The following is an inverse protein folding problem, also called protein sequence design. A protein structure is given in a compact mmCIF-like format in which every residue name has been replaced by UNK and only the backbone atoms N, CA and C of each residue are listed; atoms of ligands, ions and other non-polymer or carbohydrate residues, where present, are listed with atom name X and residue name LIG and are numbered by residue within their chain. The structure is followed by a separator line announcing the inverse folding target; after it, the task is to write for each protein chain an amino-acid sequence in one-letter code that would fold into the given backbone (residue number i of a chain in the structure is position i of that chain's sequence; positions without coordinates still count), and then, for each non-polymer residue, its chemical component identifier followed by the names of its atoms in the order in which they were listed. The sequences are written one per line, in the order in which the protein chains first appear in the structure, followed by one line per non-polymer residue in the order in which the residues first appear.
data_IF_957835172925
#
_entry.id   IF_957835172925
#
_cell.length_a   1.000
_cell.length_b   1.000
_cell.length_c   1.000
_cell.angle_alpha   90.00
_cell.angle_beta   90.00
_cell.angle_gamma   90.00
#
_symmetry.space_group_name_H-M   'P 1'
#
loop_
_entity.id
_entity.type
_entity.pdbx_description
1 polymer ?
#
# COMPACT_ATOMS: atom_id res chain seq x y z
N UNK A 1 5.35 11.50 -9.49
CA UNK A 1 5.18 12.20 -10.93
C UNK A 1 3.80 12.04 -11.24
N UNK A 2 3.20 10.76 -11.23
CA UNK A 2 2.14 10.09 -12.07
C UNK A 2 0.92 11.07 -11.42
N UNK A 3 0.84 10.76 -9.83
CA UNK A 3 -0.12 11.52 -9.19
C UNK A 3 -0.75 12.63 -9.16
N UNK A 4 0.55 13.45 -9.47
CA UNK A 4 0.44 15.11 -9.68
C UNK A 4 0.26 15.29 -10.89
N UNK A 5 -0.10 14.86 -12.14
CA UNK A 5 -0.06 14.76 -13.28
C UNK A 5 -1.14 13.97 -14.04
N UNK A 6 -1.72 13.63 -13.19
CA UNK A 6 -3.01 12.81 -13.01
C UNK A 6 -4.14 13.05 -14.45
N UNK A 7 -4.31 13.92 -14.87
CA UNK A 7 -5.15 14.33 -16.07
C UNK A 7 -3.82 13.71 -17.22
N UNK A 8 -3.12 14.33 -17.04
CA UNK A 8 -2.07 14.60 -18.42
C UNK A 8 -2.01 12.99 -18.48
N UNK A 9 -1.14 12.21 -17.58
CA UNK A 9 -1.34 10.55 -17.24
C UNK A 9 -2.48 9.89 -18.14
N UNK A 10 -3.78 9.72 -17.69
CA UNK A 10 -4.55 9.60 -18.34
C UNK A 10 -5.31 9.45 -19.64
N UNK A 11 -4.55 11.12 -20.07
CA UNK A 11 -5.23 11.46 -21.36
C UNK A 11 -6.85 11.59 -21.50
N UNK A 12 -7.69 11.46 -20.50
CA UNK A 12 -8.87 11.20 -21.04
C UNK A 12 -9.67 12.10 -19.49
N UNK A 13 -10.73 12.78 -19.80
CA UNK A 13 -11.63 13.88 -18.86
C UNK A 13 -13.19 12.97 -18.79
N UNK A 14 -12.93 12.35 -17.35
CA UNK A 14 -13.84 11.34 -16.55
C UNK A 14 -14.99 12.44 -16.17
N UNK A 15 -16.26 12.59 -16.33
CA UNK A 15 -17.44 12.79 -15.80
C UNK A 15 -17.58 13.24 -14.50
N UNK A 16 -17.35 12.54 -13.75
CA UNK A 16 -16.92 12.53 -12.57
C UNK A 16 -16.12 13.43 -11.99
N UNK A 17 -15.31 14.03 -12.58
CA UNK A 17 -14.46 14.30 -12.27
C UNK A 17 -12.75 13.37 -11.80
N UNK A 18 -11.66 14.23 -11.49
CA UNK A 18 -10.77 13.60 -11.39
C UNK A 18 -10.57 13.49 -10.04
N UNK A 19 -9.78 12.21 -9.78
CA UNK A 19 -8.68 12.29 -8.13
C UNK A 19 -7.73 13.69 -8.08
N UNK A 20 -7.65 13.69 -6.76
CA UNK A 20 -6.67 14.76 -6.86
C UNK A 20 -5.57 14.72 -5.63
N UNK A 21 -4.53 14.91 -6.24
CA UNK A 21 -2.84 14.53 -4.91
C UNK A 21 -3.28 16.14 -4.10
N UNK A 22 -2.76 15.73 -3.32
CA UNK A 22 -2.65 16.66 -1.83
C UNK A 22 -1.73 16.53 -1.59
N UNK A 23 -0.57 17.48 -2.24
CA UNK A 23 0.91 17.71 -1.65
C UNK A 23 0.80 18.42 -0.27
N UNK A 24 0.96 17.15 1.05
CA UNK A 24 0.87 17.70 1.78
C UNK A 24 2.26 17.86 2.87
N UNK A 25 2.74 17.08 2.28
CA UNK A 25 3.88 16.07 2.95
C UNK A 25 3.90 15.30 3.70
N UNK A 26 5.21 14.60 4.16
CA UNK A 26 4.74 13.22 5.15
C UNK A 26 6.26 13.56 5.65
N UNK A 27 6.03 13.25 6.94
CA UNK A 27 7.03 13.18 7.98
C UNK A 27 6.83 12.19 8.54
N UNK A 28 8.44 11.33 8.54
CA UNK A 28 8.92 10.24 9.40
C UNK A 28 9.47 10.10 10.63
N UNK A 29 8.73 10.17 11.61
CA UNK A 29 9.53 10.70 13.03
C UNK A 29 11.08 9.79 13.06
N UNK A 30 12.12 9.76 13.24
CA UNK A 30 13.00 9.18 13.40
C UNK A 30 13.20 8.35 15.08
N UNK A 31 13.09 7.41 14.77
CA UNK A 31 12.54 6.15 16.40
C UNK A 31 13.85 5.61 16.81
N UNK A 32 13.51 4.56 17.45
CA UNK A 32 14.35 3.44 17.42
C UNK A 32 14.13 2.62 16.72
N UNK A 33 12.80 2.41 16.09
CA UNK A 33 12.43 0.95 15.33
C UNK A 33 12.72 1.67 13.55
N UNK A 34 13.09 2.64 13.48
CA UNK A 34 13.02 2.93 11.99
C UNK A 34 14.93 3.44 11.81
N UNK A 35 15.77 2.78 12.17
CA UNK A 35 17.17 2.57 11.76
C UNK A 35 17.37 2.66 10.31
N UNK A 36 16.38 1.80 9.46
CA UNK A 36 17.02 2.13 8.09
C UNK A 36 16.37 3.66 7.46
N UNK A 37 15.89 4.54 7.83
CA UNK A 37 16.20 6.10 7.38
C UNK A 37 17.07 6.38 6.87
N UNK A 38 18.27 6.11 7.68
CA UNK A 38 19.88 6.19 7.23
C UNK A 38 19.89 6.15 5.64
N UNK A 39 19.44 4.57 5.20
CA UNK A 39 19.64 4.22 3.67
C UNK A 39 18.87 4.72 2.47
N UNK A 40 17.42 4.95 3.23
CA UNK A 40 16.93 5.85 2.07
C UNK A 40 17.38 7.15 1.91
N UNK A 41 17.87 7.81 3.50
CA UNK A 41 18.45 8.92 2.75
C UNK A 41 19.46 9.10 2.06
N UNK A 42 20.42 8.12 1.80
CA UNK A 42 20.90 7.89 0.65
C UNK A 42 20.90 7.87 -0.40
N UNK A 43 19.40 6.97 -0.80
CA UNK A 43 18.67 6.82 -1.82
C UNK A 43 18.42 8.35 -2.21
N UNK A 44 17.65 8.90 -1.34
CA UNK A 44 17.31 9.92 -1.83
C UNK A 44 18.48 11.34 -2.15
N UNK A 45 19.37 11.26 -1.84
CA UNK A 45 20.45 11.86 -2.61
C UNK A 45 21.05 11.94 -3.54
N UNK A 46 20.97 10.25 -4.14
CA UNK A 46 21.56 9.96 -5.39
C UNK A 46 20.22 9.94 -6.15
N UNK A 47 19.02 10.17 -6.10
CA UNK A 47 17.82 10.00 -6.94
C UNK A 47 17.49 11.68 -6.83
N UNK A 48 17.99 12.76 -6.15
CA UNK A 48 17.52 13.54 -5.90
C UNK A 48 16.23 13.98 -5.38
N UNK A 49 15.92 12.95 -4.98
CA UNK A 49 14.43 13.27 -3.80
C UNK A 49 14.79 14.67 -3.11
N UNK A 50 13.76 15.14 -2.74
CA UNK A 50 13.36 16.47 -2.14
C UNK A 50 13.02 16.16 -0.66
N UNK A 51 14.28 16.22 0.54
CA UNK A 51 13.63 15.91 2.12
C UNK A 51 14.60 16.68 2.74
N UNK A 52 14.02 17.17 3.93
CA UNK A 52 14.25 17.76 5.14
C UNK A 52 14.64 17.15 6.19
N UNK A 53 15.75 17.71 7.06
CA UNK A 53 16.27 16.81 8.46
C UNK A 53 14.95 17.80 9.23
N UNK A 54 14.12 17.69 10.26
CA UNK A 54 13.70 18.52 10.75
C UNK A 54 14.11 18.10 12.40
N UNK A 55 14.68 19.11 12.95
CA UNK A 55 14.65 18.76 14.69
C UNK A 55 13.74 18.87 15.88
N UNK A 56 13.83 18.35 16.81
CA UNK A 56 12.75 18.46 17.47
C UNK A 56 11.93 19.45 17.81
N UNK A 57 12.74 20.75 17.49
CA UNK A 57 12.27 22.21 17.93
C UNK A 57 11.19 22.73 16.41
N UNK A 58 11.88 22.34 15.48
CA UNK A 58 11.08 21.98 14.18
C UNK A 58 9.94 21.65 14.08
N UNK A 59 9.92 20.22 14.71
CA UNK A 59 8.66 19.47 14.93
C UNK A 59 7.49 19.97 15.57
N UNK A 60 7.56 20.99 16.80
CA UNK A 60 7.33 21.46 17.92
C UNK A 60 5.99 22.45 16.96
N UNK A 61 7.23 23.48 16.45
CA UNK A 61 6.64 24.68 15.68
C UNK A 61 5.60 24.39 14.55
N UNK A 62 5.91 23.19 13.73
CA UNK A 62 4.86 22.57 12.80
C UNK A 62 3.85 21.60 13.25
N UNK A 63 4.03 21.00 14.36
CA UNK A 63 2.97 20.31 15.08
C UNK A 63 2.94 20.70 16.81
N UNK A 64 2.65 22.04 16.61
CA UNK A 64 2.30 22.26 18.40
C UNK A 64 1.64 21.47 19.43
N UNK A 65 0.15 20.66 18.99
CA UNK A 65 -0.03 19.63 19.43
C UNK A 65 0.13 18.47 19.43
N UNK A 66 1.31 18.15 19.27
CA UNK A 66 2.27 17.11 19.13
C UNK A 66 2.92 16.62 20.63
N UNK A 67 2.65 16.02 21.60
CA UNK A 67 3.33 15.32 22.74
C UNK A 67 4.64 14.78 21.64
N UNK A 68 6.43 15.14 22.07
CA UNK A 68 7.16 14.69 21.85
C UNK A 68 7.79 13.54 22.28
N UNK A 69 7.64 13.55 24.33
CA UNK A 69 7.94 12.35 24.51
C UNK A 69 7.85 10.98 23.83
N UNK A 70 8.80 10.39 24.22
CA UNK A 70 9.06 8.79 23.56
C UNK A 70 8.28 7.82 24.84
N UNK A 71 7.26 7.04 23.86
CA UNK A 71 6.58 5.84 23.89
C UNK A 71 6.92 4.16 23.97
N UNK A 72 8.41 4.13 23.09
CA UNK A 72 8.70 3.32 22.14
C UNK A 72 8.51 2.35 23.17
N UNK A 73 8.81 0.88 23.22
CA UNK A 73 8.16 0.24 22.02
C UNK A 73 6.87 0.36 22.04
N UNK A 74 5.88 0.64 21.21
CA UNK A 74 4.59 0.35 21.00
C UNK A 74 3.69 -0.72 21.58
N UNK A 75 2.63 -0.42 22.62
CA UNK A 75 2.00 -0.95 23.23
C UNK A 75 0.49 -1.68 23.15
N UNK A 76 -0.33 -2.74 23.22
CA UNK A 76 -1.14 -2.99 23.69
C UNK A 76 -1.97 -1.89 24.84
N UNK A 77 -3.05 -1.53 24.36
CA UNK A 77 -3.99 -0.60 25.84
C UNK A 77 -3.81 -1.25 26.97
N UNK A 78 -4.06 -2.69 27.06
CA UNK A 78 -4.25 -3.54 28.56
C UNK A 78 -3.03 -3.53 29.22
N UNK A 79 -1.82 -3.44 28.22
CA UNK A 79 -0.49 -3.68 29.36
C UNK A 79 -0.30 -2.31 30.09
N UNK A 80 0.37 -2.43 31.39
CA UNK A 80 0.41 -1.82 32.44
C UNK A 80 0.65 -0.81 32.05
N UNK A 81 2.07 -0.75 31.56
CA UNK A 81 2.67 1.20 31.13
C UNK A 81 2.06 1.53 29.76
N UNK A 82 1.07 1.39 29.23
CA UNK A 82 0.51 1.51 28.09
C UNK A 82 0.35 3.21 28.28
N UNK A 83 0.35 4.01 27.54
CA UNK A 83 0.73 5.80 27.80
C UNK A 83 1.72 6.22 28.48
N UNK A 84 2.37 5.28 29.37
CA UNK A 84 3.93 6.00 29.90
C UNK A 84 4.56 6.19 29.15
N UNK A 85 5.09 7.61 28.97
CA UNK A 85 6.67 8.12 28.63
C UNK A 85 7.26 7.11 29.32
N UNK A 86 8.19 6.96 28.71
CA UNK A 86 10.28 6.40 29.12
C UNK A 86 11.11 7.69 29.79
N UNK A 87 10.49 8.61 29.64
CA UNK A 87 11.12 10.01 29.69
C UNK A 87 12.33 10.38 29.04
N UNK A 88 12.18 9.93 27.61
CA UNK A 88 12.73 10.24 26.97
C UNK A 88 12.17 11.12 25.73
N UNK A 89 12.52 12.15 24.95
CA UNK A 89 11.79 13.01 23.53
C UNK A 89 12.16 12.16 22.09
N UNK A 90 11.56 11.87 21.75
CA UNK A 90 11.97 12.44 20.14
C UNK A 90 12.62 13.54 19.61
N UNK A 91 14.12 13.41 18.72
CA UNK A 91 14.91 14.23 18.79
C UNK A 91 14.79 15.10 17.44
N UNK A 92 14.22 14.21 16.26
CA UNK A 92 14.28 14.68 14.71
C UNK A 92 13.27 13.67 14.08
N UNK A 93 13.25 14.02 13.14
CA UNK A 93 12.69 13.39 11.70
C UNK A 93 12.78 13.82 10.63
N UNK A 94 12.44 12.72 9.31
CA UNK A 94 12.57 13.24 8.27
C UNK A 94 11.41 14.00 7.59
N UNK A 95 11.27 15.31 6.92
CA UNK A 95 10.20 15.40 6.26
C UNK A 95 10.35 15.71 4.48
N UNK A 96 9.38 14.53 3.86
CA UNK A 96 9.11 14.70 2.47
C UNK A 96 8.14 15.83 1.61
N UNK A 97 8.95 16.72 1.19
CA UNK A 97 8.01 18.15 0.87
C UNK A 97 7.21 17.86 -0.35
N UNK A 98 7.73 16.89 -1.29
CA UNK A 98 6.67 16.41 -2.31
C UNK A 98 5.96 15.14 -1.77
N UNK A 99 6.06 14.98 -0.77
CA UNK A 99 4.94 13.83 -0.59
C UNK A 99 3.22 14.02 -0.51
N UNK A 100 2.32 13.26 0.01
CA UNK A 100 0.74 13.57 0.17
C UNK A 100 0.17 12.48 -0.16
N UNK A 101 -0.95 12.37 -0.44
CA UNK A 101 -1.98 11.30 -0.55
C UNK A 101 -3.15 12.25 -1.44
N UNK A 102 -3.63 11.11 -1.93
CA UNK A 102 -5.06 10.87 -3.32
C UNK A 102 -6.48 11.36 -2.50
N UNK A 103 -6.84 11.89 -2.87
CA UNK A 103 -8.47 12.27 -1.50
C UNK A 103 -9.46 11.21 -2.08
N UNK A 104 -9.58 10.28 -3.31
CA UNK A 104 -10.69 9.71 -3.60
C UNK A 104 -9.99 8.47 -4.59
N UNK A 105 -9.49 7.83 -3.48
CA UNK A 105 -9.23 6.55 -4.35
C UNK A 105 -10.21 5.88 -5.10
N UNK A 106 -11.00 5.28 -4.62
CA UNK A 106 -12.41 4.84 -5.55
C UNK A 106 -12.48 5.46 -6.92
N UNK A 107 -12.42 6.89 -6.68
CA UNK A 107 -12.21 7.73 -7.72
C UNK A 107 -11.71 7.65 -8.85
N UNK A 108 -10.18 7.24 -8.21
CA UNK A 108 -8.56 7.55 -9.13
C UNK A 108 -9.37 5.51 -9.90
N UNK A 109 -9.41 4.79 -9.14
CA UNK A 109 -10.01 3.56 -9.85
C UNK A 109 -10.80 3.36 -11.06
N UNK A 110 -11.99 4.50 -10.66
CA UNK A 110 -13.33 4.61 -11.67
C UNK A 110 -12.35 5.71 -13.09
N UNK A 111 -11.46 7.09 -12.64
CA UNK A 111 -10.74 7.47 -13.82
C UNK A 111 -9.89 6.34 -14.67
N UNK A 112 -9.14 5.64 -13.92
CA UNK A 112 -8.13 5.15 -14.82
C UNK A 112 -9.47 3.53 -15.45
N UNK A 113 -10.52 3.11 -15.40
CA UNK A 113 -11.33 2.09 -15.50
C UNK A 113 -11.63 3.22 -16.64
N UNK A 114 -12.08 4.64 -16.84
CA UNK A 114 -12.91 5.64 -17.76
C UNK A 114 -11.65 5.55 -19.23
N UNK A 115 -10.34 5.40 -18.77
CA UNK A 115 -9.35 5.83 -19.44
C UNK A 115 -9.10 4.28 -20.44
N UNK A 116 -9.39 3.46 -19.51
CA UNK A 116 -9.12 2.28 -20.39
C UNK A 116 -10.68 1.85 -21.39
N UNK A 117 -11.25 2.24 -20.67
CA UNK A 117 -12.42 2.22 -21.89
C UNK A 117 -12.13 2.77 -23.40
N UNK A 118 -12.28 3.80 -22.75
CA UNK A 118 -11.71 5.02 -24.13
C UNK A 118 -10.92 4.23 -25.01
N UNK A 119 -9.87 3.77 -24.49
CA UNK A 119 -9.21 2.86 -25.57
C UNK A 119 -9.14 1.31 -25.73
N UNK A 120 -10.53 1.05 -25.67
CA UNK A 120 -11.24 -0.18 -25.89
C UNK A 120 -11.35 -1.35 -25.08
N UNK A 121 -10.44 -1.09 -23.66
CA UNK A 121 -11.43 -1.88 -22.93
C UNK A 121 -12.36 -1.89 -22.53
N UNK A 122 -12.58 -3.21 -22.43
CA UNK A 122 -13.81 -4.13 -21.72
C UNK A 122 -14.02 -4.13 -20.39
N UNK A 123 -15.58 -3.90 -19.14
CA UNK A 123 -14.86 -4.37 -18.15
C UNK A 123 -16.17 -5.18 -17.78
N UNK A 124 -16.19 -6.00 -16.72
CA UNK A 124 -17.03 -7.05 -17.13
C UNK A 124 -17.47 -7.32 -15.18
N UNK A 125 -18.47 -6.77 -14.76
CA UNK A 125 -18.37 -6.17 -13.26
C UNK A 125 -19.44 -7.66 -13.21
N UNK A 126 -19.48 -7.69 -11.49
CA UNK A 126 -20.27 -8.75 -11.43
C UNK A 126 -20.04 -10.49 -11.67
N UNK A 127 -18.56 -10.46 -12.23
CA UNK A 127 -18.29 -11.32 -12.76
C UNK A 127 -17.11 -12.30 -11.94
N UNK A 128 -17.27 -13.50 -11.32
CA UNK A 128 -16.83 -14.19 -10.81
C UNK A 128 -15.97 -15.12 -11.84
N UNK A 129 -14.73 -15.69 -11.61
CA UNK A 129 -13.47 -16.21 -12.79
C UNK A 129 -13.30 -17.60 -11.94
N UNK A 130 -14.03 -18.56 -12.26
CA UNK A 130 -13.28 -19.95 -11.39
C UNK A 130 -12.96 -21.39 -12.30
N UNK A 131 -12.72 -20.82 -13.46
CA UNK A 131 -11.06 -21.33 -14.05
C UNK A 131 -10.19 -20.59 -14.80
N UNK A 132 -9.15 -21.11 -15.19
CA UNK A 132 -8.47 -20.54 -15.99
C UNK A 132 -8.53 -21.87 -17.10
N UNK A 133 -8.65 -21.42 -18.74
CA UNK A 133 -8.54 -22.74 -19.30
C UNK A 133 -7.30 -22.65 -19.81
N UNK A 134 -6.44 -24.04 -19.82
CA UNK A 134 -5.56 -23.94 -20.45
C UNK A 134 -5.25 -25.50 -21.33
N UNK A 135 -4.16 -25.40 -21.91
CA UNK A 135 -3.65 -26.30 -23.25
C UNK A 135 -2.30 -26.14 -23.55
N UNK A 136 -1.99 -27.16 -23.53
CA UNK A 136 -0.17 -27.50 -23.38
C UNK A 136 0.73 -26.53 -22.70
N UNK A 137 0.70 -26.50 -21.36
CA UNK A 137 0.65 -25.15 -20.76
C UNK A 137 1.19 -23.71 -20.76
N UNK A 138 -0.05 -23.82 -21.66
CA UNK A 138 -0.61 -22.34 -21.90
C UNK A 138 -2.31 -21.96 -21.35
N UNK A 139 -2.55 -20.56 -21.39
CA UNK A 139 -3.53 -20.16 -21.08
C UNK A 139 -4.63 -19.46 -22.50
N UNK A 140 -5.14 -20.36 -22.62
CA UNK A 140 -5.73 -20.28 -23.29
C UNK A 140 -7.43 -19.16 -23.30
N UNK A 141 -7.74 -18.81 -21.70
CA UNK A 141 -8.93 -18.00 -21.34
C UNK A 141 -9.28 -18.43 -20.12
N UNK A 142 -10.50 -17.98 -19.50
CA UNK A 142 -11.14 -18.07 -18.18
C UNK A 142 -12.28 -18.58 -18.57
N UNK A 143 -13.44 -19.11 -17.53
CA UNK A 143 -14.37 -19.46 -17.34
C UNK A 143 -14.91 -18.87 -16.30
N UNK A 144 -15.96 -18.47 -16.46
CA UNK A 144 -17.04 -17.42 -15.35
C UNK A 144 -17.50 -18.46 -14.31
N UNK A 145 -18.37 -18.13 -13.29
CA UNK A 145 -19.28 -19.06 -12.56
C UNK A 145 -20.44 -18.59 -13.37
N UNK A 146 -21.37 -18.06 -14.30
CA UNK A 146 -22.12 -18.69 -14.89
C UNK A 146 -22.57 -18.85 -16.08
N UNK A 147 -21.14 -19.81 -16.25
CA UNK A 147 -20.80 -20.60 -17.42
C UNK A 147 -20.14 -19.80 -18.59
N UNK A 148 -19.91 -18.73 -19.10
CA UNK A 148 -19.32 -17.80 -20.01
C UNK A 148 -17.74 -18.06 -20.16
N UNK A 149 -17.35 -18.06 -20.75
CA UNK A 149 -15.95 -18.60 -21.31
C UNK A 149 -15.47 -17.50 -22.31
N UNK A 150 -14.13 -16.73 -21.81
CA UNK A 150 -13.49 -15.20 -22.53
C UNK A 150 -12.29 -16.33 -22.96
N UNK A 151 -12.26 -16.25 -24.35
CA UNK A 151 -10.47 -16.65 -25.01
C UNK A 151 -9.12 -15.18 -24.65
N UNK A 152 -8.20 -15.66 -24.07
CA UNK A 152 -7.03 -14.93 -24.59
C UNK A 152 -6.15 -15.72 -24.62
N UNK A 153 -4.86 -15.52 -24.96
CA UNK A 153 -3.58 -15.66 -25.22
C UNK A 153 -2.84 -15.94 -23.37
N UNK A 154 -3.18 -14.71 -22.76
CA UNK A 154 -2.90 -13.69 -22.13
C UNK A 154 -3.81 -13.57 -20.70
N UNK A 155 -3.23 -13.94 -19.30
CA UNK A 155 -4.44 -13.76 -18.26
C UNK A 155 -3.57 -13.02 -17.25
N UNK A 156 -3.41 -12.08 -16.63
CA UNK A 156 -3.07 -11.26 -15.76
C UNK A 156 -3.67 -11.27 -14.02
N UNK A 157 -3.28 -11.87 -13.50
CA UNK A 157 -4.12 -12.22 -11.82
C UNK A 157 -3.85 -10.53 -11.02
N UNK A 158 -4.52 -9.59 -11.18
CA UNK A 158 -4.44 -8.56 -10.80
C UNK A 158 -6.00 -8.69 -8.81
N UNK A 159 -5.85 -10.20 -8.08
CA UNK A 159 -7.14 -10.07 -7.88
C UNK A 159 -7.15 -9.68 -6.59
N UNK A 160 -6.11 -8.60 -5.68
CA UNK A 160 -5.90 -8.39 -4.76
C UNK A 160 -6.01 -9.02 -3.77
N UNK A 161 -6.86 -9.42 -2.30
CA UNK A 161 -6.75 -10.46 -1.33
C UNK A 161 -7.28 -11.63 -2.19
N UNK A 162 -7.82 -11.92 -3.38
CA UNK A 162 -8.20 -13.21 -3.50
C UNK A 162 -6.85 -13.61 -4.92
N UNK A 163 -6.05 -12.73 -4.72
CA UNK A 163 -4.89 -13.45 -5.55
C UNK A 163 -4.23 -14.95 -5.62
N UNK A 164 -4.27 -15.48 -4.43
CA UNK A 164 -4.06 -16.58 -3.84
C UNK A 164 -4.53 -17.84 -4.67
N UNK A 165 -6.39 -17.53 -4.40
CA UNK A 165 -7.07 -18.36 -5.02
C UNK A 165 -7.29 -18.48 -6.34
N UNK A 166 -6.95 -17.30 -6.96
CA UNK A 166 -6.74 -17.34 -8.85
C UNK A 166 -5.09 -18.28 -8.63
N UNK A 167 -4.46 -17.89 -8.43
CA UNK A 167 -2.92 -18.71 -8.62
C UNK A 167 -3.15 -20.71 -8.11
N UNK A 168 -4.21 -20.14 -7.31
CA UNK A 168 -4.30 -21.84 -6.83
C UNK A 168 -5.37 -22.88 -8.10
N UNK A 169 -6.20 -22.01 -8.62
CA UNK A 169 -6.92 -22.18 -10.17
C UNK A 169 -6.29 -22.18 -11.12
N UNK A 170 -5.15 -21.42 -11.52
CA UNK A 170 -4.23 -21.64 -12.49
C UNK A 170 -3.26 -22.46 -12.09
N UNK A 171 -2.97 -23.48 -10.85
CA UNK A 171 -2.12 -24.22 -10.47
C UNK A 171 -0.81 -23.89 -11.08
N UNK A 172 -0.59 -22.71 -10.58
CA UNK A 172 0.92 -22.10 -10.69
C UNK A 172 1.29 -22.16 -9.18
N UNK A 173 1.04 -22.56 -8.04
CA UNK A 173 1.36 -21.87 -6.73
C UNK A 173 2.55 -23.32 -6.21
N UNK A 174 3.04 -23.92 -7.43
CA UNK A 174 3.63 -24.96 -6.97
C UNK A 174 5.70 -24.38 -7.26
N UNK A 175 5.41 -23.38 -8.14
CA UNK A 175 6.84 -22.72 -8.55
C UNK A 175 7.00 -21.44 -7.48
N UNK A 176 6.11 -21.39 -6.87
CA UNK A 176 5.81 -19.96 -6.29
C UNK A 176 6.35 -20.34 -4.83
N UNK A 177 7.50 -19.42 -4.47
CA UNK A 177 8.52 -19.25 -2.74
C UNK A 177 7.75 -18.26 -2.16
N UNK A 178 7.47 -17.08 -2.99
CA UNK A 178 6.47 -15.72 -2.15
C UNK A 178 4.91 -16.53 -2.55
N UNK A 179 4.37 -16.83 -1.60
CA UNK A 179 2.61 -16.42 -1.83
C UNK A 179 2.35 -15.33 -1.45
N UNK A 180 1.09 -15.08 -1.53
CA UNK A 180 -0.05 -14.01 -0.84
C UNK A 180 -1.31 -14.23 -0.35
N UNK A 181 -1.52 -13.90 0.96
CA UNK A 181 -2.31 -14.22 2.36
C UNK A 181 -3.31 -12.80 2.63
N UNK A 182 -4.08 -12.91 2.59
CA UNK A 182 -5.20 -11.79 2.78
C UNK A 182 -5.17 -11.46 4.34
N UNK A 183 -4.68 -10.09 4.80
CA UNK A 183 -4.44 -9.80 6.43
C UNK A 183 -5.74 -8.31 6.22
N UNK A 184 -7.05 -9.12 7.16
CA UNK A 184 -7.40 -8.04 7.67
C UNK A 184 -6.93 -6.68 8.46
N UNK A 185 -7.11 -5.84 7.87
CA UNK A 185 -6.58 -4.23 8.51
C UNK A 185 -7.80 -3.17 8.84
N UNK A 186 -7.42 -2.38 10.19
CA UNK A 186 -8.37 -1.52 10.23
C UNK A 186 -7.70 -0.20 10.71
N UNK A 187 -8.68 0.59 9.45
CA UNK A 187 -8.47 2.23 9.50
C UNK A 187 -9.53 2.89 10.11
N UNK A 188 -8.86 3.73 11.17
CA UNK A 188 -9.37 4.31 12.10
C UNK A 188 -10.28 5.86 11.40
N UNK A 189 -11.16 6.29 11.00
CA UNK A 189 -11.58 7.65 10.92
C UNK A 189 -12.37 8.66 11.76
N UNK A 190 -11.31 9.61 12.45
CA UNK A 190 -11.85 10.46 13.76
C UNK A 190 -11.77 12.07 13.37
N UNK A 191 -13.13 12.48 14.36
CA UNK A 191 -12.84 14.12 13.80
C UNK A 191 -11.34 14.88 14.87
N UNK A 192 -10.84 15.51 14.36
CA UNK A 192 -9.05 16.40 14.60
C UNK A 192 -9.83 17.25 15.82
N UNK A 193 -9.28 17.64 16.92
CA UNK A 193 -9.49 18.37 18.09
C UNK A 193 -10.44 20.12 17.42
N UNK A 194 -11.09 20.75 17.75
CA UNK A 194 -11.77 21.57 17.48
C UNK A 194 -10.39 22.68 17.07
N UNK A 195 -9.44 22.80 18.33
CA UNK A 195 -8.06 23.72 18.31
C UNK A 195 -7.56 23.36 16.70
N UNK A 196 -7.27 22.18 16.19
CA UNK A 196 -6.69 22.09 15.02
C UNK A 196 -7.40 22.08 13.57
N UNK A 197 -6.74 22.76 12.87
CA UNK A 197 -7.43 22.98 11.19
C UNK A 197 -6.33 21.88 11.13
N UNK A 198 -6.62 20.53 10.47
CA UNK A 198 -5.79 19.42 10.14
C UNK A 198 -6.48 19.26 8.77
N UNK A 199 -6.92 19.27 8.37
CA UNK A 199 -7.87 19.50 7.10
C UNK A 199 -6.63 20.07 5.86
N UNK A 200 -6.49 21.26 6.31
CA UNK A 200 -5.81 22.12 5.51
C UNK A 200 -4.19 22.68 5.84
N UNK A 201 -3.96 22.16 7.05
CA UNK A 201 -2.62 22.67 7.88
C UNK A 201 -2.05 20.99 8.13
N UNK A 202 -2.65 19.86 7.93
CA UNK A 202 -2.31 18.67 8.46
C UNK A 202 -1.24 18.55 7.61
N UNK A 203 -0.18 17.19 7.76
CA UNK A 203 0.24 16.65 6.78
C UNK A 203 0.49 14.94 7.23
N UNK A 204 0.71 14.19 6.06
CA UNK A 204 0.81 12.71 6.60
C UNK A 204 2.02 12.90 7.60
N UNK A 205 1.77 11.43 8.93
CA UNK A 205 2.79 11.53 9.88
C UNK A 205 3.04 9.85 10.05
N UNK A 206 4.19 9.54 9.72
CA UNK A 206 4.47 8.18 10.11
C UNK A 206 5.35 8.13 11.78
N UNK A 207 4.78 7.35 12.31
CA UNK A 207 5.18 7.60 14.12
C UNK A 207 5.43 5.88 14.59
N UNK A 208 6.66 4.95 14.18
CA UNK A 208 7.17 3.92 14.87
C UNK A 208 7.29 3.98 16.52
N UNK A 209 7.44 5.06 17.14
CA UNK A 209 7.35 5.22 18.48
C UNK A 209 6.21 4.91 19.66
N UNK A 210 4.83 5.73 18.51
CA UNK A 210 3.52 5.09 18.74
C UNK A 210 2.79 3.83 18.17
N UNK A 211 2.93 3.16 16.90
CA UNK A 211 2.63 2.43 16.04
C UNK A 211 2.12 2.63 15.24
N UNK A 212 2.08 4.14 14.80
CA UNK A 212 0.75 4.11 13.97
C UNK A 212 1.17 5.49 12.82
N UNK A 213 0.60 5.54 11.82
CA UNK A 213 0.38 6.60 11.05
C UNK A 213 -0.63 7.15 10.82
N UNK A 214 -0.74 8.42 10.61
CA UNK A 214 -1.94 9.26 10.16
C UNK A 214 -1.96 10.54 9.23
N UNK A 215 -2.68 10.56 8.57
CA UNK A 215 -3.50 11.67 7.81
C UNK A 215 -4.55 12.71 7.93
N UNK A 216 -4.47 13.84 7.09
CA UNK A 216 -5.27 14.61 6.79
C UNK A 216 -6.82 14.17 6.26
N UNK A 217 -7.96 14.38 6.90
CA UNK A 217 -8.92 13.41 5.90
C UNK A 217 -10.13 14.32 5.65
N UNK A 218 -11.38 14.80 4.47
CA UNK A 218 -12.11 16.05 4.11
C UNK A 218 -12.65 16.12 5.63
N UNK A 219 -13.58 16.86 5.50
CA UNK A 219 -13.68 17.35 7.02
C UNK A 219 -13.52 17.45 8.05
N UNK A 220 -11.92 18.16 8.05
CA UNK A 220 -11.46 18.24 9.22
C UNK A 220 -11.39 16.89 10.28
N UNK A 221 -11.11 15.96 9.29
CA UNK A 221 -10.71 14.28 9.99
C UNK A 221 -9.38 14.22 10.42
N UNK A 222 -9.09 13.03 10.67
CA UNK A 222 -7.78 12.13 11.06
C UNK A 222 -8.19 11.21 10.62
N UNK A 223 -7.41 9.96 9.48
CA UNK A 223 -7.41 8.76 9.68
C UNK A 223 -5.98 8.65 10.04
N UNK A 224 -6.08 7.35 10.56
CA UNK A 224 -5.48 6.93 11.31
C UNK A 224 -5.15 5.65 11.29
N UNK A 225 -4.20 4.58 11.13
CA UNK A 225 -3.84 2.94 10.29
C UNK A 225 -2.63 2.57 11.22
N UNK A 226 -2.40 1.30 11.41
CA UNK A 226 -1.64 0.96 12.30
C UNK A 226 -0.11 0.77 10.92
N UNK A 227 1.32 0.75 11.64
CA UNK A 227 2.50 0.52 11.08
C UNK A 227 2.71 -0.99 11.56
N UNK A 228 1.75 -1.65 11.96
CA UNK A 228 2.18 -3.16 12.40
C UNK A 228 3.64 -4.00 12.84
N UNK A 229 3.29 -2.99 14.03
CA UNK A 229 3.99 -2.78 15.07
C UNK A 229 4.58 -4.97 16.08
N UNK A 230 5.14 -5.23 16.33
CA UNK A 230 5.24 -6.92 16.86
C UNK A 230 4.38 -7.00 17.85
N UNK A 231 3.68 -5.72 18.65
CA UNK A 231 2.62 -6.47 19.88
C UNK A 231 1.64 -6.19 19.02
N UNK A 232 1.25 -6.30 17.65
CA UNK A 232 0.09 -6.21 17.03
C UNK A 232 0.10 -7.77 16.32
N UNK A 233 -1.48 -8.31 16.68
CA UNK A 233 -1.52 -9.91 16.40
C UNK A 233 -2.28 -9.86 15.22
N UNK A 234 -1.24 -10.10 13.69
CA UNK A 234 -2.07 -9.91 12.47
C UNK A 234 -3.24 -11.17 12.15
N UNK A 235 -4.23 -10.82 11.69
CA UNK A 235 -5.74 -11.26 11.67
C UNK A 235 -5.65 -11.79 10.14
N UNK A 236 -4.92 -13.03 9.87
CA UNK A 236 -5.13 -13.48 8.82
C UNK A 236 -6.53 -14.34 8.36
N UNK A 237 -6.90 -14.27 7.33
CA UNK A 237 -8.31 -14.49 6.34
C UNK A 237 -7.95 -15.58 5.67
N UNK A 238 -8.46 -16.51 5.91
CA UNK A 238 -8.65 -17.98 5.14
C UNK A 238 -9.52 -17.72 3.81
N UNK A 239 -10.21 -17.20 3.63
CA UNK A 239 -11.47 -16.88 2.48
C UNK A 239 -11.81 -15.31 2.60
N UNK A 240 -11.07 -14.44 1.23
CA UNK A 240 -11.23 -13.07 1.40
C UNK A 240 -12.79 -12.70 1.13
N UNK A 241 -13.87 -13.72 0.69
CA UNK A 241 -14.97 -13.43 0.41
C UNK A 241 -16.25 -13.50 1.78
N UNK A 242 -15.40 -14.40 2.74
CA UNK A 242 -16.02 -14.74 4.35
C UNK A 242 -14.77 -14.49 5.21
N UNK A 243 -15.33 -12.63 5.36
CA UNK A 243 -14.55 -12.41 7.12
C UNK A 243 -14.94 -11.35 7.67
N UNK A 244 -15.10 -11.25 9.16
CA UNK A 244 -15.82 -10.07 10.11
C UNK A 244 -14.90 -9.04 9.79
N UNK A 245 -16.44 -8.14 9.31
CA UNK A 245 -16.45 -6.68 8.85
C UNK A 245 -15.96 -5.56 9.97
N UNK A 246 -16.41 -5.79 11.15
CA UNK A 246 -16.64 -5.64 12.26
C UNK A 246 -15.24 -5.07 12.79
N UNK A 247 -15.16 -3.72 13.48
CA UNK A 247 -13.84 -3.15 14.24
C UNK A 247 -13.64 -4.22 15.12
N UNK A 248 -12.68 -4.26 15.84
CA UNK A 248 -12.26 -4.99 17.08
C UNK A 248 -11.09 -4.26 17.96
N UNK A 249 -11.19 -4.81 19.30
CA UNK A 249 -9.95 -3.33 20.17
C UNK A 249 -8.98 -3.06 19.36
N UNK A 250 -8.65 -3.90 18.17
CA UNK A 250 -7.52 -2.55 17.23
C UNK A 250 -7.61 -1.20 17.02
N UNK A 251 -8.97 -0.98 16.81
CA UNK A 251 -9.51 0.37 16.55
C UNK A 251 -9.48 1.72 17.49
N UNK A 252 -9.90 0.61 18.33
CA UNK A 252 -9.21 1.75 19.70
C UNK A 252 -7.90 1.58 20.45
N UNK A 253 -7.36 0.92 19.82
CA UNK A 253 -5.58 0.54 19.73
C UNK A 253 -5.02 1.74 19.49
N UNK A 254 -5.34 1.42 18.36
CA UNK A 254 -5.22 2.90 17.41
C UNK A 254 -5.42 4.11 17.44
N UNK A 255 -6.31 4.33 17.88
CA UNK A 255 -6.70 5.93 18.39
C UNK A 255 -6.24 6.54 19.86
N UNK A 256 -5.96 5.58 20.78
CA UNK A 256 -5.14 5.78 22.08
C UNK A 256 -4.06 5.68 21.79
N UNK A 257 -3.28 5.26 21.06
CA UNK A 257 -1.76 5.40 20.79
C UNK A 257 -1.66 6.59 19.91
N UNK A 258 -2.26 6.96 19.07
CA UNK A 258 -2.15 8.33 18.39
C UNK A 258 -2.66 9.53 19.55
N UNK A 259 -3.72 9.61 20.54
CA UNK A 259 -3.72 10.37 21.66
C UNK A 259 -2.50 10.45 22.63
N UNK A 260 -1.91 9.79 22.54
CA UNK A 260 -0.23 10.39 23.32
C UNK A 260 0.35 10.91 22.39
N UNK A 261 0.07 11.05 21.14
CA UNK A 261 1.24 12.74 20.55
C UNK A 261 -0.01 13.66 20.98
N UNK A 262 -1.49 13.90 20.76
CA UNK A 262 -2.32 14.51 20.54
C UNK A 262 -3.70 14.60 21.47
N UNK A 263 -3.28 14.91 22.66
CA UNK A 263 -3.99 15.17 24.22
C UNK A 263 -5.35 15.47 23.90
N UNK A 264 -5.28 16.31 23.43
CA UNK A 264 -6.53 17.02 22.97
C UNK A 264 -7.37 16.24 22.02
N UNK A 265 -6.73 15.15 21.73
CA UNK A 265 -8.01 14.25 20.95
C UNK A 265 -9.28 13.90 21.62
N UNK A 266 -10.16 14.36 21.43
CA UNK A 266 -11.51 13.84 21.93
C UNK A 266 -11.92 12.03 21.38
N UNK A 267 -12.10 11.51 21.75
CA UNK A 267 -12.11 10.05 21.37
C UNK A 267 -13.52 9.35 21.42
N UNK A 268 -14.16 9.26 20.45
CA UNK A 268 -15.73 8.83 19.83
C UNK A 268 -16.09 7.56 20.36
N UNK A 269 -17.25 7.40 21.35
CA UNK A 269 -17.87 5.93 21.41
C UNK A 269 -18.06 5.38 20.06
N UNK A 270 -18.55 5.79 19.16
CA UNK A 270 -18.88 5.55 17.76
C UNK A 270 -17.30 4.92 17.55
N UNK A 271 -17.44 3.83 16.69
CA UNK A 271 -16.21 3.23 15.69
C UNK A 271 -16.59 3.71 14.20
N UNK A 272 -15.56 4.29 13.81
CA UNK A 272 -15.66 4.60 11.84
C UNK A 272 -14.43 4.02 11.65
N UNK A 273 -14.52 4.44 10.28
CA UNK A 273 -13.58 3.72 9.43
C UNK A 273 -13.53 2.79 8.16
N UNK A 274 -12.47 2.10 7.77
CA UNK A 274 -12.39 1.26 7.06
C UNK A 274 -11.75 -0.03 7.56
N UNK A 275 -12.65 -1.74 7.36
CA UNK A 275 -12.01 -2.74 7.77
C UNK A 275 -11.97 -3.63 6.46
N UNK A 276 -10.78 -3.58 6.22
CA UNK A 276 -10.94 -4.66 5.10
C UNK A 276 -9.53 -5.08 5.10
N UNK A 277 -9.02 -6.05 3.79
CA UNK A 277 -7.82 -6.95 3.56
C UNK A 277 -6.90 -6.24 2.80
N UNK A 278 -5.55 -6.23 3.16
CA UNK A 278 -4.50 -6.08 2.30
C UNK A 278 -4.13 -7.57 1.65
N UNK A 279 -3.48 -7.40 0.71
CA UNK A 279 -3.24 -8.70 -0.17
C UNK A 279 -1.56 -9.04 0.15
N UNK A 280 -1.28 -9.91 1.16
CA UNK A 280 -0.25 -9.55 1.61
C UNK A 280 0.95 -10.80 1.58
N UNK A 281 2.18 -10.93 1.04
CA UNK A 281 3.12 -11.56 0.56
C UNK A 281 4.52 -11.68 2.00
N UNK A 282 5.19 -12.79 2.51
CA UNK A 282 5.54 -13.03 3.45
C UNK A 282 6.40 -11.96 3.63
N UNK A 283 7.00 -11.35 2.98
CA UNK A 283 8.63 -10.01 3.31
C UNK A 283 7.39 -8.62 2.31
N UNK A 284 6.36 -8.66 2.60
CA UNK A 284 5.34 -7.63 2.19
C UNK A 284 6.03 -6.88 0.91
N UNK A 285 6.93 -7.32 -0.30
CA UNK A 285 6.87 -6.79 -1.56
C UNK A 285 6.44 -7.06 -2.51
N UNK A 286 5.50 -6.86 -3.45
CA UNK A 286 5.06 -7.51 -4.17
C UNK A 286 5.49 -8.48 -5.22
N UNK A 287 3.94 -8.62 -6.08
CA UNK A 287 5.23 -10.34 -6.94
C UNK A 287 4.45 -9.78 -8.27
N UNK A 288 5.33 -9.01 -9.16
CA UNK A 288 5.31 -8.69 -10.64
C UNK A 288 5.60 -9.73 -11.11
N UNK A 289 5.25 -10.41 -11.57
CA UNK A 289 5.89 -11.95 -12.47
C UNK A 289 4.84 -12.56 -13.61
N UNK A 290 5.73 -13.50 -14.47
CA UNK A 290 5.64 -14.48 -15.30
C UNK A 290 5.14 -15.90 -14.33
N UNK A 291 4.42 -16.44 -14.57
CA UNK A 291 4.72 -18.05 -14.01
C UNK A 291 4.83 -19.12 -15.02
N UNK A 292 4.67 -20.67 -14.68
CA UNK A 292 5.36 -21.63 -14.82
C UNK A 292 4.24 -21.87 -15.97
N UNK A 293 3.13 -21.51 -16.13
CA UNK A 293 2.05 -21.46 -17.27
C UNK A 293 2.27 -20.36 -18.23
N UNK A 294 2.38 -20.60 -19.73
CA UNK A 294 2.62 -19.42 -20.25
C UNK A 294 1.41 -18.71 -20.67
N UNK A 295 1.44 -17.29 -20.88
CA UNK A 295 0.34 -16.35 -20.68
C UNK A 295 -0.29 -15.89 -19.49
N UNK A 296 0.20 -16.64 -18.52
CA UNK A 296 -0.03 -16.33 -16.97
C UNK A 296 0.58 -15.60 -16.15
N UNK A 297 0.50 -14.41 -15.90
CA UNK A 297 0.89 -13.03 -15.56
C UNK A 297 0.53 -12.92 -13.94
N UNK A 298 1.00 -12.35 -12.75
CA UNK A 298 0.49 -11.90 -11.39
C UNK A 298 1.14 -10.56 -11.22
N UNK A 299 0.46 -9.68 -10.78
CA UNK A 299 0.58 -8.48 -10.31
C UNK A 299 -0.15 -8.07 -9.08
N UNK A 300 0.33 -9.39 -7.95
CA UNK A 300 -0.77 -9.42 -6.77
C UNK A 300 0.81 -9.19 -5.45
N UNK A 301 0.25 -9.01 -4.20
CA UNK A 301 0.41 -8.79 -3.30
C UNK A 301 1.11 -7.52 -2.68
N UNK A 302 0.05 -6.59 -2.51
CA UNK A 302 0.31 -5.21 -2.74
C UNK A 302 0.29 -4.76 -1.06
N UNK A 303 0.47 -5.44 -0.42
CA UNK A 303 0.86 -5.33 1.44
C UNK A 303 0.40 -3.97 1.93
N UNK A 304 -0.61 -3.59 1.19
CA UNK A 304 -1.41 -2.06 1.69
C UNK A 304 -0.38 -1.30 1.38
N UNK A 305 0.80 -1.35 0.60
CA UNK A 305 1.92 0.17 0.18
C UNK A 305 2.03 0.27 -0.93
N UNK A 306 1.15 -0.52 -2.44
CA UNK A 306 1.35 -0.48 -3.61
C UNK A 306 0.30 1.01 -4.37
N UNK A 307 -0.29 1.13 -3.83
CA UNK A 307 -1.48 2.10 -4.22
C UNK A 307 -0.40 3.44 -4.78
N UNK A 308 0.57 3.99 -4.37
CA UNK A 308 1.42 5.00 -4.07
C UNK A 308 2.20 4.73 -6.38
N UNK A 309 2.47 3.53 -6.14
CA UNK A 309 3.24 2.63 -7.25
C UNK A 309 2.25 2.21 -8.51
N UNK A 310 0.69 2.01 -8.45
CA UNK A 310 -0.17 1.37 -9.23
C UNK A 310 0.03 1.93 -10.57
N UNK A 311 0.36 3.39 -11.21
CA UNK A 311 0.95 3.57 -12.21
C UNK A 311 1.82 2.96 -13.39
N UNK A 312 2.86 2.99 -12.55
CA UNK A 312 4.46 2.93 -12.67
C UNK A 312 4.44 0.78 -13.02
N UNK A 313 3.66 -0.01 -11.82
CA UNK A 313 3.22 -1.09 -11.89
C UNK A 313 2.64 -1.43 -12.92
N UNK A 314 1.38 -1.03 -13.64
CA UNK A 314 1.30 -1.36 -14.63
C UNK A 314 1.43 -1.30 -15.82
N UNK A 315 2.57 -0.24 -16.28
CA UNK A 315 3.61 0.23 -16.96
C UNK A 315 4.72 -1.13 -17.26
N UNK A 316 5.18 -1.50 -15.93
CA UNK A 316 6.16 -2.21 -15.78
C UNK A 316 5.74 -3.81 -16.20
N UNK A 317 4.53 -3.85 -16.05
CA UNK A 317 3.49 -4.97 -15.68
C UNK A 317 3.47 -5.19 -18.02
N UNK A 318 3.28 -4.51 -18.63
CA UNK A 318 2.52 -3.94 -19.91
C UNK A 318 4.33 -4.59 -20.68
N UNK A 319 5.60 -4.27 -20.12
CA UNK A 319 7.03 -4.25 -20.63
C UNK A 319 6.92 -5.73 -20.11
N UNK A 320 7.16 -6.37 -19.06
CA UNK A 320 7.10 -7.51 -18.85
C UNK A 320 6.56 -8.75 -19.50
N UNK A 321 4.83 -8.52 -20.03
CA UNK A 321 3.99 -9.41 -20.53
C UNK A 321 4.97 -9.49 -22.00
N UNK A 322 5.37 -7.99 -22.93
CA UNK A 322 5.76 -8.01 -24.34
C UNK A 322 7.31 -9.07 -24.44
N UNK A 323 7.83 -8.76 -22.88
CA UNK A 323 9.24 -9.22 -22.66
C UNK A 323 9.14 -11.06 -22.91
N UNK A 324 8.06 -11.66 -22.34
CA UNK A 324 8.02 -12.62 -21.72
C UNK A 324 7.39 -13.39 -23.65
N UNK A 325 5.81 -12.94 -24.14
CA UNK A 325 5.66 -13.23 -25.23
C UNK A 325 6.44 -13.01 -26.80
N UNK A 326 7.53 -11.88 -26.30
CA UNK A 326 9.02 -12.72 -27.50
C UNK A 326 9.12 -13.96 -26.95
N UNK A 327 9.48 -14.39 -26.09
CA UNK A 327 10.11 -15.87 -26.17
C UNK A 327 11.12 -15.74 -25.19
N UNK A 328 11.48 -14.76 -24.52
CA UNK A 328 12.45 -14.88 -23.31
C UNK A 328 11.93 -15.37 -22.30
N UNK A 329 13.16 -15.89 -21.38
CA UNK A 329 12.90 -16.27 -20.56
C UNK A 329 13.18 -15.43 -19.03
N UNK A 330 12.18 -14.89 -18.31
CA UNK A 330 11.83 -14.20 -17.20
C UNK A 330 12.98 -14.70 -15.86
N UNK A 331 12.73 -15.96 -15.89
CA UNK A 331 13.61 -16.44 -14.60
C UNK A 331 14.58 -17.08 -14.82
N UNK A 332 15.42 -16.87 -16.53
CA UNK A 332 16.87 -17.23 -16.17
C UNK A 332 17.37 -15.72 -16.79
N UNK A 333 16.51 -14.89 -17.23
CA UNK A 333 17.08 -13.21 -17.79
C UNK A 333 16.13 -13.11 -17.50
N UNK A 334 16.24 -11.90 -16.65
CA UNK A 334 15.20 -11.35 -15.76
C UNK A 334 15.07 -9.62 -16.73
N UNK A 335 13.98 -9.44 -17.21
CA UNK A 335 13.38 -7.91 -17.56
C UNK A 335 13.99 -7.01 -16.80
N UNK A 336 14.46 -5.66 -17.45
CA UNK A 336 14.76 -4.83 -17.07
C UNK A 336 13.92 -3.95 -17.39
N UNK A 337 13.47 -2.83 -16.68
CA UNK A 337 12.34 -1.73 -16.51
C UNK A 337 13.32 -0.69 -16.80
N UNK A 338 13.43 0.61 -17.65
CA UNK A 338 13.22 1.46 -17.20
C UNK A 338 12.74 2.77 -16.77
N UNK A 339 12.78 3.19 -15.70
CA UNK A 339 12.04 4.41 -14.81
C UNK A 339 11.92 5.76 -15.46
N UNK A 340 10.99 6.14 -15.52
CA UNK A 340 11.61 7.36 -17.23
C UNK A 340 11.81 8.34 -16.47
N UNK A 341 11.42 8.88 -15.22
CA UNK A 341 11.65 9.88 -15.07
C UNK A 341 12.80 10.50 -13.57
N UNK A 342 13.53 9.32 -13.19
CA UNK A 342 14.49 9.41 -12.76
C UNK A 342 15.87 8.10 -13.92
N UNK A 343 15.23 7.81 -15.05
CA UNK A 343 16.32 7.25 -15.57
C UNK A 343 17.07 6.61 -15.24
N UNK A 344 16.98 5.30 -14.47
CA UNK A 344 17.50 4.22 -13.40
C UNK A 344 16.56 2.74 -14.15
N UNK A 345 17.59 2.05 -14.51
CA UNK A 345 16.55 0.68 -14.96
C UNK A 345 17.25 -0.20 -13.75
N UNK A 346 15.64 -0.69 -13.25
CA UNK A 346 15.60 -1.95 -12.39
C UNK A 346 15.31 -2.90 -13.24
N UNK A 347 15.74 -4.17 -12.19
CA UNK A 347 15.82 -5.83 -12.25
C UNK A 347 14.01 -6.48 -12.02
N UNK A 348 13.40 -6.67 -12.90
CA UNK A 348 12.05 -7.05 -12.89
C UNK A 348 12.29 -8.05 -12.02
N UNK A 349 12.90 -9.32 -12.06
CA UNK A 349 13.54 -10.49 -10.81
C UNK A 349 13.29 -10.00 -9.52
N UNK A 350 13.50 -8.57 -9.19
CA UNK A 350 13.43 -8.51 -7.86
C UNK A 350 12.22 -8.65 -7.44
N UNK A 351 11.16 -8.70 -8.02
CA UNK A 351 9.66 -8.68 -7.78
C UNK A 351 9.22 -10.57 -8.05
N UNK A 352 9.79 -11.33 -8.27
CA UNK A 352 9.82 -12.58 -8.79
C UNK A 352 9.17 -13.16 -7.65
N UNK A 353 8.29 -14.09 -7.92
CA UNK A 353 7.37 -15.20 -7.15
C UNK A 353 8.63 -16.11 -6.62
N UNK A 354 9.60 -16.22 -7.02
CA UNK A 354 10.72 -17.55 -6.90
C UNK A 354 11.89 -16.72 -6.00
N UNK A 355 11.73 -15.60 -5.51
CA UNK A 355 12.74 -14.97 -5.15
C UNK A 355 12.82 -15.28 -3.32
N UNK A 356 13.90 -15.77 -2.71
CA UNK A 356 14.03 -15.72 -1.50
C UNK A 356 13.17 -14.49 -0.49
N UNK A 357 12.52 -14.50 1.20
CA UNK A 357 12.36 -13.78 1.73
C UNK A 357 13.29 -12.69 1.52
N UNK A 358 12.88 -11.19 1.44
CA UNK A 358 13.80 -9.92 1.53
C UNK A 358 14.19 -10.06 3.08
N UNK A 359 15.14 -10.01 3.56
CA UNK A 359 15.19 -9.96 5.05
C UNK A 359 15.40 -8.17 5.64
N UNK A 360 15.57 -7.59 4.18
CA UNK A 360 15.59 -6.08 4.63
C UNK A 360 14.58 -5.34 4.06
N UNK A 361 13.18 -5.68 4.29
CA UNK A 361 12.32 -5.80 4.04
C UNK A 361 11.41 -5.10 5.76
N UNK A 362 10.51 -3.70 5.50
CA UNK A 362 10.20 -3.48 6.77
C UNK A 362 9.25 -4.02 7.25
N UNK A 363 9.19 -4.82 6.44
CA UNK A 363 7.60 -6.24 7.30
C UNK A 363 6.67 -5.24 7.15
N UNK A 364 6.15 -4.13 7.10
CA UNK A 364 5.16 -3.24 7.04
C UNK A 364 4.47 -2.40 5.90
N UNK A 365 3.15 -1.37 6.06
CA UNK A 365 2.89 -0.53 5.22
C UNK A 365 3.40 0.46 4.35
N UNK A 366 4.47 0.53 5.40
CA UNK A 366 5.63 1.30 4.67
C UNK A 366 6.53 1.31 3.91
N UNK A 367 6.61 0.15 3.47
CA UNK A 367 7.43 -0.98 2.06
C UNK A 367 8.89 -0.56 2.01
#
# INVERSE_FOLDING_TARGET
FYWKNWNDYLQFVDERGLATFKETGCLIMQTQANNYLEKHIKICDELQIPYQQWNREKIKNKLPHYNLEQFYPPKLQEEKNFGLSNGNHLKSGIFFPTAGYVTDPALSAHNIQRAAENTGAAFLFNSTVTEIIQNNNRVEGVCLANGDKYTSSIVVNVAGPWSRKINQIANVTKDMMITTRPLKQEVVHINAPKSIDFENNGFVVSDSDVGVYCRPEKGNNILIGSEDPPCDAHQWVEDASDYDQNFTEQWRTLVLRYAQRVPELEISTKTRGVVDLYDTTEDWIPIYDCSSLKGYYMACGSSGNQYKNAPIAGKMMAKLIEYCEDNNNHDRNPCKFLLPYINKTINVGFYSRRRKINKDSSFSVLG
#
